data_IF_969706368759
#
_entry.id   IF_969706368759
#
_cell.length_a   1.000
_cell.length_b   1.000
_cell.length_c   1.000
_cell.angle_alpha   90.00
_cell.angle_beta   90.00
_cell.angle_gamma   90.00
#
_symmetry.space_group_name_H-M   'P 1'
#
loop_
_entity.id
_entity.type
_entity.pdbx_description
1 polymer ?
#
# COMPACT_ATOMS: atom_id res chain seq x y z
N UNK A 1 41.37 20.04 1.49
CA UNK A 1 39.89 19.28 2.07
C UNK A 1 40.87 18.48 3.13
N UNK A 2 40.32 19.22 4.27
CA UNK A 2 41.10 18.56 5.66
C UNK A 2 40.59 16.41 5.46
N UNK A 3 41.33 15.77 6.02
CA UNK A 3 40.55 14.53 5.62
C UNK A 3 39.77 14.06 7.44
N UNK A 4 38.70 14.39 6.88
CA UNK A 4 37.43 13.32 7.87
C UNK A 4 38.01 12.14 8.53
N UNK A 5 38.22 11.34 9.28
CA UNK A 5 38.71 10.59 10.05
C UNK A 5 38.09 9.70 9.39
N UNK A 6 38.38 8.41 8.75
CA UNK A 6 37.26 7.64 7.97
C UNK A 6 36.73 7.01 9.77
N UNK A 7 35.40 7.50 9.74
CA UNK A 7 34.62 7.13 11.16
C UNK A 7 33.84 5.64 10.64
N UNK A 8 34.52 4.59 11.07
CA UNK A 8 33.76 2.89 10.76
C UNK A 8 32.18 3.56 10.79
N UNK A 9 31.92 2.67 9.75
CA UNK A 9 30.10 3.04 9.52
C UNK A 9 29.86 2.07 10.76
N UNK A 10 29.71 2.58 12.10
CA UNK A 10 28.91 2.11 13.06
C UNK A 10 27.86 2.06 12.60
N UNK A 11 27.45 0.80 12.07
CA UNK A 11 25.57 0.06 12.47
C UNK A 11 25.76 0.62 13.50
N UNK A 12 24.61 1.79 13.49
CA UNK A 12 24.49 2.28 14.79
C UNK A 12 23.82 1.86 16.09
N UNK A 13 24.32 0.89 16.85
CA UNK A 13 24.12 0.67 18.44
C UNK A 13 23.17 0.01 17.79
N UNK A 14 22.52 -0.61 17.06
CA UNK A 14 21.09 -0.94 16.92
C UNK A 14 21.44 -2.26 16.52
N UNK A 15 21.24 -3.11 17.40
CA UNK A 15 20.40 -4.30 17.59
C UNK A 15 18.49 -4.29 16.87
N UNK A 16 18.64 -3.74 15.33
CA UNK A 16 17.46 -3.76 15.05
C UNK A 16 16.72 -5.36 14.87
N UNK A 17 15.67 -5.40 15.92
CA UNK A 17 15.03 -6.44 15.16
C UNK A 17 14.83 -7.19 14.23
N UNK A 18 15.03 -6.69 13.28
CA UNK A 18 15.48 -6.82 11.78
C UNK A 18 16.79 -7.69 11.61
N UNK A 19 18.01 -6.94 11.64
CA UNK A 19 19.33 -7.20 11.72
C UNK A 19 19.10 -9.13 12.85
N UNK A 20 18.90 -8.63 13.68
CA UNK A 20 18.91 -9.92 14.19
C UNK A 20 18.41 -11.20 14.30
N UNK A 21 16.89 -11.15 13.68
CA UNK A 21 16.16 -12.03 13.27
C UNK A 21 16.75 -12.28 11.37
N UNK A 22 17.40 -11.37 11.06
CA UNK A 22 18.05 -11.95 10.01
C UNK A 22 18.97 -12.92 10.00
N UNK A 23 19.94 -12.72 11.33
CA UNK A 23 21.07 -13.45 11.92
C UNK A 23 20.03 -14.42 11.88
N UNK A 24 19.42 -14.52 12.58
CA UNK A 24 19.01 -15.75 13.63
C UNK A 24 18.33 -17.15 12.48
N UNK A 25 17.87 -16.64 11.66
CA UNK A 25 16.94 -16.87 10.07
C UNK A 25 17.84 -17.56 8.95
N UNK A 26 19.14 -16.64 9.26
CA UNK A 26 20.16 -17.09 8.00
C UNK A 26 21.13 -18.08 8.17
N UNK A 27 20.85 -19.07 7.89
CA UNK A 27 22.11 -20.76 7.91
C UNK A 27 23.37 -19.73 7.52
N UNK A 28 23.91 -18.80 7.08
CA UNK A 28 25.19 -18.06 6.81
C UNK A 28 25.91 -17.43 7.57
N UNK A 29 26.77 -17.68 7.99
CA UNK A 29 27.90 -17.12 8.38
C UNK A 29 28.28 -16.02 8.10
N UNK A 30 28.44 -15.69 6.65
CA UNK A 30 29.36 -14.97 5.91
C UNK A 30 28.12 -13.73 5.87
N UNK A 31 27.91 -12.86 6.44
CA UNK A 31 26.89 -11.50 6.41
C UNK A 31 27.54 -10.36 6.40
N UNK A 32 27.48 -9.41 5.34
CA UNK A 32 27.63 -8.11 5.26
C UNK A 32 26.76 -7.09 5.12
N UNK A 33 26.32 -6.45 5.54
CA UNK A 33 25.62 -5.18 5.61
C UNK A 33 26.16 -4.27 5.51
N UNK A 34 25.14 -3.40 4.39
CA UNK A 34 25.47 -2.47 3.67
C UNK A 34 24.20 -1.61 3.84
N UNK A 35 24.70 -0.22 4.00
CA UNK A 35 24.07 1.20 4.71
C UNK A 35 23.98 1.82 3.18
N UNK A 36 22.84 2.09 2.30
CA UNK A 36 23.14 2.74 0.89
C UNK A 36 22.97 3.61 1.14
N UNK A 37 22.80 4.52 2.51
CA UNK A 37 22.90 5.91 2.46
C UNK A 37 24.56 6.26 2.30
N UNK A 38 25.76 5.61 2.19
CA UNK A 38 27.15 5.83 2.47
C UNK A 38 27.08 6.21 1.13
N UNK A 39 26.55 5.71 -0.18
CA UNK A 39 26.70 5.90 -1.44
C UNK A 39 26.32 7.54 -2.03
N UNK A 40 26.74 7.71 -3.31
CA UNK A 40 26.15 9.23 -4.02
C UNK A 40 25.13 9.01 -4.65
N UNK A 41 23.58 8.69 -4.43
CA UNK A 41 22.47 8.97 -4.74
C UNK A 41 22.30 9.98 -5.42
N UNK A 42 22.76 10.70 -5.90
CA UNK A 42 22.84 12.00 -6.31
C UNK A 42 22.80 12.08 -7.75
N UNK A 43 24.33 11.59 -7.25
CA UNK A 43 25.05 11.41 -8.81
C UNK A 43 24.67 10.40 -9.85
N UNK A 44 24.45 9.10 -9.03
CA UNK A 44 23.73 8.28 -9.54
C UNK A 44 22.36 8.54 -10.41
N UNK A 45 21.43 9.25 -9.29
CA UNK A 45 20.10 9.48 -10.17
C UNK A 45 20.54 10.38 -11.72
N UNK A 46 21.32 11.28 -11.28
CA UNK A 46 21.55 11.91 -12.18
C UNK A 46 22.16 11.84 -13.43
N UNK A 47 23.12 10.91 -13.28
CA UNK A 47 24.03 10.62 -14.54
C UNK A 47 23.65 9.19 -15.17
N UNK A 48 22.72 8.23 -13.96
CA UNK A 48 22.78 6.79 -14.50
C UNK A 48 23.84 5.61 -14.13
N UNK A 49 25.04 6.41 -13.46
CA UNK A 49 26.12 5.74 -13.28
C UNK A 49 26.74 5.69 -12.09
N UNK A 50 27.59 4.65 -11.50
CA UNK A 50 28.03 3.93 -10.29
C UNK A 50 29.63 4.82 -10.19
N UNK A 51 29.87 5.67 -9.31
CA UNK A 51 31.16 6.63 -9.33
C UNK A 51 32.29 5.39 -9.04
N UNK A 52 33.47 5.37 -8.69
CA UNK A 52 34.74 4.71 -8.51
C UNK A 52 34.70 4.90 -6.71
N UNK A 53 34.09 6.25 -6.54
CA UNK A 53 34.43 6.20 -4.90
C UNK A 53 33.13 5.37 -4.21
N UNK A 54 31.89 4.95 -5.24
CA UNK A 54 30.88 4.16 -4.68
C UNK A 54 31.54 3.23 -4.17
N UNK A 55 32.75 2.10 -5.31
CA UNK A 55 32.96 0.67 -5.46
C UNK A 55 33.86 1.02 -4.34
N UNK A 56 34.59 1.53 -4.35
CA UNK A 56 35.62 1.32 -3.06
C UNK A 56 34.82 1.79 -1.60
N UNK A 57 33.42 2.72 -1.57
CA UNK A 57 33.08 2.62 -0.18
C UNK A 57 32.16 1.33 -0.06
N UNK A 58 31.76 0.50 -1.19
CA UNK A 58 31.20 -0.70 -0.81
C UNK A 58 32.08 -1.60 -0.57
N UNK A 59 33.67 -1.63 -0.53
CA UNK A 59 34.60 -2.61 -0.63
C UNK A 59 34.96 -2.50 0.91
N UNK A 60 34.93 -1.26 1.44
CA UNK A 60 35.47 -0.88 2.52
C UNK A 60 34.21 -1.28 3.74
N UNK A 61 32.67 -0.69 3.64
CA UNK A 61 31.89 -1.89 3.95
C UNK A 61 31.71 -3.46 3.64
N UNK A 62 32.13 -4.07 3.18
CA UNK A 62 32.37 -5.69 3.37
C UNK A 62 33.33 -5.97 3.89
N UNK A 63 34.68 -5.40 3.66
CA UNK A 63 35.58 -5.78 4.65
C UNK A 63 36.40 -5.64 5.68
N UNK A 64 35.10 -4.07 6.33
CA UNK A 64 35.25 -4.13 7.66
C UNK A 64 34.91 -5.19 8.92
N UNK A 65 33.59 -6.03 7.86
CA UNK A 65 32.32 -7.05 8.49
C UNK A 65 32.99 -8.52 8.20
N UNK A 66 33.70 -8.69 7.31
CA UNK A 66 34.24 -9.65 6.84
C UNK A 66 35.71 -9.37 6.19
N UNK A 67 36.70 -9.10 6.93
CA UNK A 67 38.19 -8.87 6.31
C UNK A 67 38.65 -9.47 5.24
N UNK A 68 39.14 -8.76 4.58
CA UNK A 68 39.05 -9.02 2.72
C UNK A 68 38.37 -10.35 1.75
N UNK A 69 37.12 -10.67 2.50
CA UNK A 69 35.96 -10.65 1.21
C UNK A 69 35.91 -9.92 0.30
N UNK A 70 36.12 -8.51 0.19
CA UNK A 70 35.84 -7.79 -0.79
C UNK A 70 36.71 -8.36 -2.54
N UNK A 71 38.02 -8.66 -1.96
CA UNK A 71 38.92 -8.90 -3.02
C UNK A 71 38.50 -10.50 -4.18
N UNK A 72 37.73 -10.83 -3.25
CA UNK A 72 36.48 -12.04 -4.37
C UNK A 72 35.75 -11.57 -5.24
N UNK A 73 35.60 -10.35 -5.36
CA UNK A 73 34.59 -9.50 -6.31
C UNK A 73 35.64 -8.21 -7.32
N UNK A 74 35.45 -8.79 -8.63
CA UNK A 74 35.98 -7.72 -9.45
C UNK A 74 34.97 -6.46 -9.44
N UNK A 75 35.76 -5.23 -10.04
CA UNK A 75 34.87 -3.97 -9.77
C UNK A 75 33.43 -4.21 -10.32
N UNK A 76 33.30 -4.52 -11.31
CA UNK A 76 32.17 -4.68 -12.42
C UNK A 76 30.76 -5.26 -11.51
N UNK A 77 31.31 -6.44 -10.29
CA UNK A 77 30.72 -7.19 -9.63
C UNK A 77 30.55 -6.74 -8.60
N UNK A 78 31.37 -5.14 -7.85
CA UNK A 78 31.07 -4.47 -7.16
C UNK A 78 30.29 -3.30 -7.12
N UNK A 79 30.24 -2.85 -8.38
CA UNK A 79 29.77 -1.74 -8.77
C UNK A 79 28.07 -2.32 -9.50
N UNK A 80 27.97 -3.33 -10.06
CA UNK A 80 26.41 -4.18 -10.07
C UNK A 80 25.80 -4.04 -8.25
N UNK A 81 27.02 -3.99 -7.16
CA UNK A 81 26.02 -4.63 -5.88
C UNK A 81 25.73 -3.34 -5.87
N UNK A 82 26.42 -2.30 -5.94
CA UNK A 82 26.44 -0.57 -5.65
C UNK A 82 25.28 -0.12 -5.97
N UNK A 83 24.63 -0.37 -7.38
CA UNK A 83 23.86 -0.54 -8.34
C UNK A 83 22.17 -1.02 -7.81
N UNK A 84 22.58 -2.45 -7.29
CA UNK A 84 21.54 -3.28 -6.69
C UNK A 84 21.37 -2.40 -5.30
N UNK A 85 21.71 -2.16 -4.61
CA UNK A 85 21.84 -1.00 -3.61
C UNK A 85 21.05 -0.39 -3.64
N UNK A 86 20.99 0.64 -4.43
CA UNK A 86 20.59 2.03 -5.00
C UNK A 86 19.67 1.87 -5.61
N UNK A 87 18.95 0.77 -6.27
CA UNK A 87 17.89 1.00 -7.84
C UNK A 87 17.15 -0.51 -6.47
N UNK A 88 17.22 -1.56 -6.13
CA UNK A 88 16.25 -2.76 -5.82
C UNK A 88 15.89 -2.55 -4.50
N UNK A 89 16.39 -0.91 -3.54
CA UNK A 89 15.75 -0.87 -2.11
C UNK A 89 16.67 -1.94 -0.53
N UNK A 90 15.96 -2.50 0.02
CA UNK A 90 16.22 -2.95 0.88
C UNK A 90 16.26 -4.80 0.56
N UNK A 91 17.02 -5.62 0.75
CA UNK A 91 17.03 -7.17 0.16
C UNK A 91 18.17 -7.72 0.88
N UNK A 92 18.69 -9.32 1.20
CA UNK A 92 18.94 -10.13 1.01
C UNK A 92 18.87 -10.84 0.19
N UNK A 93 20.54 -10.81 -0.07
CA UNK A 93 21.11 -12.15 -1.29
C UNK A 93 22.03 -12.79 -1.16
N UNK A 94 21.90 -13.87 -1.18
CA UNK A 94 22.99 -15.31 -1.12
C UNK A 94 23.47 -14.92 -2.49
N UNK A 95 25.29 -14.91 -2.18
CA UNK A 95 26.16 -14.90 -3.73
C UNK A 95 27.04 -16.19 -3.46
N UNK A 96 27.30 -17.01 -5.01
CA UNK A 96 28.04 -17.95 -5.06
C UNK A 96 29.85 -17.09 -5.02
N UNK A 97 30.51 -17.65 -4.64
CA UNK A 97 32.07 -17.32 -4.83
C UNK A 97 32.29 -18.07 -6.54
N UNK A 98 31.80 -18.59 -7.38
CA UNK A 98 31.97 -18.70 -8.74
C UNK A 98 31.94 -20.53 -8.93
N UNK A 99 32.24 -21.23 -9.93
CA UNK A 99 32.96 -22.42 -9.95
C UNK A 99 33.93 -22.78 -9.75
N UNK A 100 34.61 -23.66 -8.56
CA UNK A 100 35.61 -24.39 -8.08
C UNK A 100 36.24 -23.64 -6.90
N UNK A 101 35.85 -22.96 -5.99
CA UNK A 101 36.30 -22.56 -5.09
C UNK A 101 35.55 -22.89 -4.31
N UNK A 102 36.36 -23.27 -2.60
CA UNK A 102 35.39 -23.91 -1.91
C UNK A 102 34.64 -22.71 -1.19
N UNK A 103 33.34 -22.83 -1.44
CA UNK A 103 32.25 -21.85 -1.06
C UNK A 103 31.75 -21.26 -0.33
N UNK A 104 32.39 -20.86 1.20
CA UNK A 104 31.34 -20.51 1.87
C UNK A 104 30.35 -19.56 1.49
N UNK A 105 29.15 -19.84 1.40
CA UNK A 105 27.94 -18.96 1.21
C UNK A 105 28.03 -17.46 2.00
N UNK A 106 28.62 -16.86 0.75
CA UNK A 106 28.23 -15.18 1.47
C UNK A 106 26.57 -14.54 1.10
N UNK A 107 25.72 -14.01 1.77
CA UNK A 107 25.39 -12.95 1.98
C UNK A 107 25.21 -11.15 2.04
N UNK A 108 24.71 -10.76 1.11
CA UNK A 108 24.89 -9.39 0.86
C UNK A 108 23.35 -8.95 1.78
N UNK A 109 23.42 -8.10 2.87
CA UNK A 109 21.97 -7.45 2.93
C UNK A 109 22.19 -5.93 2.54
N UNK A 110 21.10 -5.56 2.02
CA UNK A 110 21.20 -4.07 1.90
C UNK A 110 20.11 -3.60 3.22
N UNK A 111 20.64 -2.70 3.57
CA UNK A 111 19.58 -2.28 4.86
C UNK A 111 19.07 -1.24 4.31
N UNK A 112 17.89 -0.85 5.10
CA UNK A 112 16.63 0.19 4.94
C UNK A 112 17.90 1.74 5.02
N UNK A 113 17.97 2.74 3.59
CA UNK A 113 18.43 3.96 4.16
C UNK A 113 17.73 4.47 5.22
N UNK A 114 18.30 5.98 5.50
CA UNK A 114 17.94 6.79 6.77
C UNK A 114 16.88 7.73 6.23
N UNK A 115 16.09 6.89 5.37
CA UNK A 115 14.88 7.70 4.88
C UNK A 115 13.73 6.58 4.97
N UNK A 116 13.83 5.73 5.39
CA UNK A 116 13.01 4.10 5.87
C UNK A 116 13.19 4.16 7.41
N UNK A 117 12.56 5.53 7.61
CA UNK A 117 13.17 5.24 9.73
C UNK A 117 12.24 4.78 10.40
N UNK A 118 10.53 4.24 9.95
CA UNK A 118 9.76 3.64 10.31
C UNK A 118 8.84 2.30 9.67
N UNK A 119 8.08 1.38 9.82
CA UNK A 119 7.54 0.39 9.02
C UNK A 119 6.34 1.31 7.89
N UNK A 120 5.73 2.77 8.26
CA UNK A 120 5.24 3.38 7.30
C UNK A 120 6.01 3.95 5.75
N UNK A 121 7.34 3.96 5.92
CA UNK A 121 7.99 4.36 4.88
C UNK A 121 8.08 3.40 3.64
N UNK A 122 8.25 1.47 4.13
CA UNK A 122 8.25 0.79 3.37
C UNK A 122 7.33 0.06 2.51
N UNK A 123 6.13 0.12 3.63
CA UNK A 123 4.90 -0.40 3.24
C UNK A 123 4.57 0.16 1.93
N UNK A 124 4.24 1.80 1.43
CA UNK A 124 3.94 2.09 0.04
C UNK A 124 5.01 1.59 -1.01
N UNK A 125 6.61 0.90 -0.95
CA UNK A 125 6.89 0.18 -2.07
C UNK A 125 6.70 -0.99 -1.89
N UNK A 126 6.17 -1.82 -0.60
CA UNK A 126 5.45 -2.96 -1.07
C UNK A 126 3.99 -3.31 -1.55
N UNK A 127 2.97 -2.22 -0.83
CA UNK A 127 1.64 -1.90 -1.85
C UNK A 127 1.76 -1.05 -3.38
N UNK A 128 2.92 -0.69 -3.51
CA UNK A 128 2.71 0.34 -4.36
C UNK A 128 1.70 1.76 -4.09
N UNK A 129 1.51 2.10 -3.38
CA UNK A 129 0.65 3.23 -2.82
C UNK A 129 1.00 4.16 -2.22
N UNK A 130 0.64 5.41 -2.12
CA UNK A 130 1.73 6.65 -0.95
C UNK A 130 0.52 6.31 0.34
N UNK A 131 1.84 6.45 1.37
CA UNK A 131 1.47 6.12 2.66
C UNK A 131 -0.14 6.96 2.78
N UNK A 132 -0.75 7.89 2.13
CA UNK A 132 -1.85 9.19 2.69
C UNK A 132 -2.78 8.05 2.26
N UNK A 133 -2.95 7.26 1.22
CA UNK A 133 -4.33 6.37 0.64
C UNK A 133 -3.86 4.85 1.56
N UNK A 134 -3.23 4.33 2.61
CA UNK A 134 -2.94 3.31 3.05
C UNK A 134 -3.91 3.89 5.04
N UNK A 135 -4.71 2.68 5.64
CA UNK A 135 -4.94 2.48 7.02
C UNK A 135 -3.71 2.77 7.81
N UNK A 136 -3.83 3.13 8.71
CA UNK A 136 -2.65 2.68 9.76
C UNK A 136 -2.21 1.15 9.94
N UNK A 137 -0.69 1.38 9.40
CA UNK A 137 -0.54 0.03 10.14
C UNK A 137 -0.70 -0.91 11.48
N UNK A 138 -1.37 -1.70 11.90
CA UNK A 138 -1.17 -2.69 13.06
C UNK A 138 0.17 -3.41 13.51
N UNK A 139 0.15 -3.57 14.77
CA UNK A 139 1.40 -3.53 15.65
C UNK A 139 2.44 -2.81 15.87
N UNK A 140 3.51 -2.74 16.29
CA UNK A 140 4.19 -2.38 16.53
C UNK A 140 5.38 -2.19 15.99
N UNK A 141 6.46 -1.44 15.80
CA UNK A 141 7.87 -1.57 14.40
C UNK A 141 8.86 -2.75 14.39
N UNK A 142 8.72 -2.65 15.55
CA UNK A 142 9.39 -4.21 16.50
C UNK A 142 9.18 -5.31 15.31
N UNK A 143 7.62 -5.89 15.23
CA UNK A 143 7.20 -6.56 14.46
C UNK A 143 7.12 -6.52 13.38
N UNK A 144 7.15 -5.42 12.69
CA UNK A 144 7.18 -5.12 11.46
C UNK A 144 8.60 -5.42 10.99
N UNK A 145 9.78 -4.80 11.45
CA UNK A 145 11.18 -5.59 11.64
C UNK A 145 11.34 -7.17 11.22
N UNK A 146 10.58 -7.55 12.40
CA UNK A 146 11.07 -8.98 13.07
C UNK A 146 10.20 -9.75 11.52
N UNK A 147 9.56 -9.52 11.26
CA UNK A 147 8.59 -10.21 9.81
C UNK A 147 9.67 -9.97 8.44
N UNK A 148 10.32 -8.75 8.65
CA UNK A 148 10.88 -8.37 7.41
C UNK A 148 12.25 -9.10 7.68
N UNK A 149 12.73 -9.30 8.58
CA UNK A 149 14.25 -9.63 9.12
C UNK A 149 14.08 -11.18 9.22
N UNK A 150 12.95 -12.35 9.43
CA UNK A 150 13.12 -13.35 8.59
C UNK A 150 12.82 -14.08 7.56
N UNK A 151 11.94 -12.80 7.11
CA UNK A 151 11.89 -13.00 5.12
C UNK A 151 12.98 -12.94 4.39
N UNK A 152 13.52 -11.81 4.73
CA UNK A 152 14.97 -11.58 4.21
C UNK A 152 16.00 -12.79 4.24
N UNK A 153 15.88 -13.11 5.77
CA UNK A 153 16.89 -14.32 6.20
C UNK A 153 16.26 -15.53 5.45
N UNK A 154 15.61 -15.63 4.96
CA UNK A 154 14.87 -16.83 4.49
C UNK A 154 15.59 -17.01 2.82
N UNK A 155 15.49 -15.85 2.13
CA UNK A 155 16.41 -15.64 1.09
C UNK A 155 17.48 -16.25 0.87
N UNK A 156 18.05 -15.76 2.22
CA UNK A 156 19.51 -15.98 2.47
C UNK A 156 20.13 -17.81 2.19
N UNK A 157 19.18 -18.61 2.53
CA UNK A 157 18.87 -19.85 2.65
C UNK A 157 18.96 -20.71 1.47
N UNK A 158 18.55 -20.13 0.67
CA UNK A 158 18.21 -20.74 -1.00
C UNK A 158 19.78 -20.95 -1.49
N UNK A 159 19.66 -22.36 -1.68
CA UNK A 159 21.05 -23.10 -2.44
C UNK A 159 20.81 -22.79 -3.67
N UNK A 160 19.81 -22.44 -4.91
CA UNK A 160 19.28 -22.63 -6.07
C UNK A 160 19.48 -21.48 -6.05
N UNK A 161 19.99 -20.29 -6.11
CA UNK A 161 19.48 -18.74 -5.87
C UNK A 161 19.53 -18.66 -7.85
N UNK A 162 18.56 -17.79 -8.48
CA UNK A 162 18.70 -17.82 -9.76
C UNK A 162 19.91 -17.09 -10.46
N UNK A 163 20.88 -17.81 -11.26
CA UNK A 163 21.81 -17.16 -12.19
C UNK A 163 21.73 -15.67 -12.67
N UNK A 164 21.75 -14.54 -11.87
CA UNK A 164 21.54 -13.09 -12.72
C UNK A 164 22.42 -12.96 -14.22
N UNK A 165 21.75 -13.34 -15.17
CA UNK A 165 22.41 -13.21 -16.23
C UNK A 165 21.82 -14.64 -17.34
N UNK A 166 20.95 -15.41 -16.92
CA UNK A 166 19.88 -16.10 -17.68
C UNK A 166 18.89 -15.39 -17.81
N UNK A 167 18.33 -14.85 -18.90
CA UNK A 167 16.85 -14.21 -19.68
C UNK A 167 15.70 -15.77 -18.87
N UNK A 168 16.50 -16.10 -17.39
CA UNK A 168 15.12 -17.26 -16.72
C UNK A 168 13.93 -16.64 -16.45
N UNK A 169 12.97 -16.85 -17.14
CA UNK A 169 11.59 -16.75 -17.13
C UNK A 169 11.13 -16.56 -15.63
N UNK A 170 11.31 -14.89 -15.56
CA UNK A 170 11.03 -14.75 -13.79
C UNK A 170 9.72 -15.75 -13.73
N UNK A 171 9.34 -16.39 -12.84
CA UNK A 171 8.73 -18.06 -12.79
C UNK A 171 8.35 -18.20 -11.66
N UNK A 172 7.24 -19.73 -11.92
CA UNK A 172 7.15 -20.49 -10.76
C UNK A 172 7.94 -20.69 -9.90
N UNK A 173 9.57 -20.51 -9.76
CA UNK A 173 10.84 -20.92 -9.02
C UNK A 173 10.97 -19.11 -8.24
N UNK A 174 10.43 -18.22 -8.72
CA UNK A 174 10.44 -17.02 -8.12
C UNK A 174 9.76 -16.98 -7.18
N UNK A 175 8.21 -17.12 -7.49
CA UNK A 175 7.61 -17.04 -6.64
C UNK A 175 6.97 -18.57 -5.28
N UNK A 176 7.96 -19.51 -5.81
CA UNK A 176 7.79 -20.24 -4.58
C UNK A 176 9.00 -19.72 -3.76
N UNK A 177 9.91 -18.84 -4.19
CA UNK A 177 11.66 -18.46 -3.57
C UNK A 177 10.36 -17.73 -2.50
N UNK A 178 9.72 -16.53 -2.62
CA UNK A 178 9.23 -15.17 -2.24
C UNK A 178 7.59 -16.12 -1.30
N UNK A 179 7.14 -17.28 -1.55
CA UNK A 179 6.23 -18.23 -0.53
C UNK A 179 6.95 -18.78 0.26
N UNK A 180 8.17 -18.99 0.38
CA UNK A 180 9.11 -19.39 1.79
C UNK A 180 9.38 -18.40 2.43
N UNK A 181 9.60 -17.40 1.71
CA UNK A 181 9.94 -16.19 2.43
C UNK A 181 8.63 -15.73 3.31
N UNK A 182 7.63 -15.35 3.24
CA UNK A 182 6.66 -15.09 3.45
C UNK A 182 6.20 -15.68 4.26
N UNK A 183 5.87 -17.40 3.86
CA UNK A 183 5.57 -18.02 4.99
C UNK A 183 6.13 -18.20 6.28
N UNK A 184 6.99 -17.88 6.38
CA UNK A 184 8.62 -17.78 7.24
C UNK A 184 8.21 -16.54 8.05
N UNK A 185 7.92 -15.48 7.33
CA UNK A 185 7.37 -13.94 8.50
C UNK A 185 5.90 -14.14 9.05
N UNK A 186 5.41 -14.99 8.03
CA UNK A 186 3.78 -14.86 8.64
C UNK A 186 3.73 -15.66 10.16
N UNK A 187 4.55 -17.15 10.00
CA UNK A 187 4.70 -17.92 10.66
C UNK A 187 5.16 -17.31 12.19
N UNK A 188 6.48 -16.85 12.19
CA UNK A 188 6.71 -15.82 13.28
C UNK A 188 6.10 -14.72 13.90
N UNK A 189 4.96 -13.84 12.47
CA UNK A 189 4.07 -13.34 13.63
C UNK A 189 3.00 -13.78 14.07
N UNK A 190 2.48 -14.79 13.81
CA UNK A 190 1.57 -16.09 14.17
C UNK A 190 2.28 -16.52 15.71
N UNK A 191 3.41 -16.94 15.73
CA UNK A 191 4.18 -17.10 17.19
C UNK A 191 4.19 -15.99 17.84
N UNK A 192 4.20 -14.80 17.24
CA UNK A 192 4.24 -13.19 18.59
C UNK A 192 2.66 -13.14 18.71
N UNK A 193 1.30 -13.88 18.33
CA UNK A 193 0.60 -13.56 18.52
C UNK A 193 -0.25 -12.11 17.77
N UNK A 194 0.31 -12.00 16.47
CA UNK A 194 -0.06 -10.53 15.26
C UNK A 194 -0.87 -11.11 14.82
N UNK A 195 -2.13 -11.34 15.02
CA UNK A 195 -2.64 -11.83 13.45
C UNK A 195 -3.10 -10.72 12.80
N UNK A 196 -3.46 -9.46 13.28
CA UNK A 196 -3.89 -8.23 12.66
C UNK A 196 -2.53 -7.72 11.65
N UNK A 197 -1.30 -7.87 11.94
CA UNK A 197 0.00 -7.58 11.25
C UNK A 197 0.13 -9.23 9.97
N UNK A 198 -1.04 -10.13 10.54
CA UNK A 198 -0.61 -11.35 9.57
C UNK A 198 -1.84 -10.83 8.44
N UNK A 199 -2.71 -10.44 8.67
CA UNK A 199 -3.80 -10.07 7.92
C UNK A 199 -3.26 -8.82 6.58
N UNK A 200 -2.61 -7.53 7.59
CA UNK A 200 -1.80 -7.01 7.23
C UNK A 200 -1.23 -7.12 6.04
N UNK A 201 0.08 -8.00 6.47
CA UNK A 201 0.83 -8.60 5.42
C UNK A 201 0.12 -9.13 4.12
N UNK A 202 -0.68 -9.93 4.41
CA UNK A 202 -1.30 -10.55 3.27
C UNK A 202 -2.61 -9.54 2.39
N UNK A 203 -2.93 -8.70 2.84
CA UNK A 203 -3.50 -7.31 2.22
C UNK A 203 -2.52 -6.75 1.30
N UNK A 204 -1.23 -6.10 1.95
CA UNK A 204 -0.71 -5.51 1.30
C UNK A 204 0.09 -6.29 0.22
N UNK A 205 0.28 -7.25 -0.30
CA UNK A 205 0.79 -8.40 -0.83
C UNK A 205 -0.54 -8.56 -2.00
N UNK A 206 -1.59 -8.69 -1.55
CA UNK A 206 -2.63 -8.77 -2.75
C UNK A 206 -2.89 -7.39 -3.31
N UNK A 207 -2.55 -6.01 -2.58
CA UNK A 207 -2.89 -4.84 -3.70
C UNK A 207 -1.63 -4.96 -4.26
N UNK A 208 -0.30 -5.14 -3.94
CA UNK A 208 0.89 -5.10 -4.78
C UNK A 208 0.78 -6.15 -5.52
N UNK A 209 0.40 -7.45 -5.83
CA UNK A 209 0.28 -8.15 -6.61
C UNK A 209 -0.47 -8.06 -8.29
N UNK A 210 -1.07 -6.37 -8.04
CA UNK A 210 -1.68 -6.31 -9.43
C UNK A 210 -0.85 -5.82 -10.19
N UNK A 211 0.36 -5.16 -9.66
CA UNK A 211 1.57 -4.86 -10.44
C UNK A 211 2.77 -5.66 -10.22
N UNK A 212 3.38 -5.90 -8.85
CA UNK A 212 4.33 -7.20 -9.16
C UNK A 212 3.63 -8.30 -8.79
N UNK A 213 3.28 -8.99 -9.46
CA UNK A 213 2.58 -10.76 -9.34
C UNK A 213 3.71 -11.63 -8.92
N UNK A 214 5.10 -11.26 -9.21
CA UNK A 214 5.94 -12.41 -9.00
C UNK A 214 6.56 -12.47 -7.66
N UNK A 215 6.33 -11.06 -7.01
CA UNK A 215 6.89 -10.98 -5.46
C UNK A 215 6.09 -11.08 -4.30
N UNK A 216 4.33 -10.28 -5.00
CA UNK A 216 4.03 -10.03 -4.45
C UNK A 216 2.19 -10.91 -4.02
N UNK A 217 2.30 -11.99 -5.11
CA UNK A 217 0.99 -12.96 -5.01
C UNK A 217 1.16 -14.13 -4.07
N UNK A 218 2.56 -14.06 -3.37
CA UNK A 218 2.87 -15.56 -2.62
C UNK A 218 2.18 -15.12 -1.15
N UNK A 219 1.89 -14.21 -0.35
CA UNK A 219 1.25 -13.98 0.48
C UNK A 219 -0.31 -14.66 0.64
N UNK A 220 -0.67 -14.59 -0.12
CA UNK A 220 -2.04 -15.38 -0.77
C UNK A 220 -2.01 -16.45 -0.40
N UNK A 221 -1.09 -17.24 -0.95
CA UNK A 221 -0.63 -18.80 -0.93
C UNK A 221 -0.11 -19.03 0.60
N UNK A 222 0.45 -18.42 0.98
CA UNK A 222 0.98 -18.92 2.26
C UNK A 222 0.38 -19.61 3.35
N UNK A 223 -0.88 -19.34 3.80
CA UNK A 223 -1.75 -20.26 4.37
C UNK A 223 -2.76 -21.87 3.94
N UNK A 224 -1.91 -21.68 2.28
CA UNK A 224 -2.41 -23.35 1.81
C UNK A 224 -1.47 -24.29 2.39
N UNK A 225 -1.91 -25.57 2.44
CA UNK A 225 -1.26 -26.50 3.33
C UNK A 225 0.21 -26.76 2.18
N UNK A 226 1.38 -26.87 2.66
CA UNK A 226 2.13 -26.96 2.08
C UNK A 226 2.40 -27.35 0.50
N UNK A 227 2.25 -26.40 -0.49
CA UNK A 227 1.71 -26.69 -2.08
C UNK A 227 2.81 -25.63 -2.19
N UNK A 228 3.52 -26.17 -2.99
CA UNK A 228 4.52 -25.36 -4.26
C UNK A 228 3.63 -24.31 -5.28
N UNK A 229 4.16 -23.28 -5.27
CA UNK A 229 3.22 -22.62 -6.74
C UNK A 229 3.66 -23.12 -7.57
N UNK A 230 2.17 -23.46 -8.56
CA UNK A 230 2.64 -24.06 -9.59
C UNK A 230 2.53 -23.21 -10.89
N UNK A 231 2.68 -23.60 -12.12
CA UNK A 231 2.70 -22.75 -13.22
C UNK A 231 1.42 -21.78 -12.97
N UNK A 232 0.10 -22.71 -13.18
CA UNK A 232 -0.85 -22.09 -12.99
C UNK A 232 -1.38 -20.87 -11.96
N UNK A 233 -0.60 -21.05 -10.43
CA UNK A 233 -0.84 -19.77 -9.21
C UNK A 233 0.11 -18.53 -10.34
N UNK A 234 1.74 -18.83 -10.76
CA UNK A 234 2.04 -17.83 -11.71
C UNK A 234 1.16 -17.06 -12.54
N UNK A 235 0.73 -17.79 -13.59
CA UNK A 235 -0.68 -17.40 -14.40
C UNK A 235 -1.64 -17.01 -14.15
N UNK A 236 -1.91 -17.32 -13.09
CA UNK A 236 -3.53 -16.34 -12.31
C UNK A 236 -3.26 -15.13 -11.65
N UNK A 237 -1.77 -15.06 -10.94
CA UNK A 237 -0.80 -13.94 -10.08
C UNK A 237 -0.59 -12.73 -11.47
N UNK A 238 -0.36 -13.17 -12.61
CA UNK A 238 -0.17 -12.59 -13.57
C UNK A 238 -1.23 -12.07 -14.70
N UNK A 239 -2.22 -12.68 -14.32
CA UNK A 239 -3.65 -12.06 -15.33
C UNK A 239 -4.71 -11.60 -14.71
N UNK A 240 -4.92 -11.72 -13.30
CA UNK A 240 -6.43 -11.65 -12.42
C UNK A 240 -6.35 -9.72 -12.58
N UNK A 241 -5.27 -9.19 -12.49
CA UNK A 241 -5.47 -7.82 -12.76
C UNK A 241 -6.17 -7.19 -14.18
N UNK A 242 -5.34 -7.86 -15.08
CA UNK A 242 -6.14 -7.82 -17.04
C UNK A 242 -7.52 -8.13 -16.72
N UNK A 243 -8.00 -9.67 -16.49
CA UNK A 243 -9.30 -9.91 -15.74
C UNK A 243 -10.35 -8.82 -15.43
N UNK A 244 -9.50 -8.38 -13.90
CA UNK A 244 -10.88 -7.46 -13.60
C UNK A 244 -10.77 -6.28 -13.98
N UNK A 245 -9.78 -5.71 -14.69
CA UNK A 245 -10.17 -4.44 -15.99
C UNK A 245 -11.18 -4.94 -17.01
N UNK A 246 -11.19 -6.52 -17.73
CA UNK A 246 -11.74 -6.56 -18.78
C UNK A 246 -12.95 -6.33 -18.07
N UNK A 247 -13.31 -7.29 -17.04
CA UNK A 247 -14.63 -8.07 -16.50
C UNK A 247 -15.38 -6.09 -15.94
N UNK A 248 -14.83 -5.71 -15.57
CA UNK A 248 -15.59 -4.51 -15.31
C UNK A 248 -15.45 -3.46 -16.38
N UNK A 249 -14.68 -3.22 -17.13
CA UNK A 249 -14.97 -2.22 -18.64
C UNK A 249 -16.21 -3.07 -19.43
N UNK A 250 -16.36 -4.10 -19.32
CA UNK A 250 -17.58 -5.12 -20.27
C UNK A 250 -18.62 -4.63 -18.99
N UNK A 251 -18.97 -4.47 -18.10
CA UNK A 251 -19.91 -4.56 -17.37
C UNK A 251 -20.23 -3.12 -16.92
N UNK A 252 -19.45 -1.95 -17.29
CA UNK A 252 -19.54 -0.32 -17.17
C UNK A 252 -19.55 -0.05 -18.70
N UNK A 253 -19.37 -0.84 -19.69
CA UNK A 253 -19.39 -0.23 -21.22
C UNK A 253 -18.06 1.23 -21.30
N UNK A 254 -16.63 0.36 -20.49
CA UNK A 254 -16.00 1.30 -20.91
C UNK A 254 -14.83 0.84 -21.44
N UNK A 255 -13.72 1.82 -21.73
CA UNK A 255 -12.71 0.69 -22.03
C UNK A 255 -11.86 -0.10 -21.08
N UNK A 256 -10.74 -0.78 -21.34
CA UNK A 256 -10.08 -1.39 -19.97
C UNK A 256 -8.84 -0.38 -19.50
N UNK A 257 -8.72 0.50 -20.21
CA UNK A 257 -7.73 2.13 -19.76
C UNK A 257 -8.76 2.41 -18.93
N UNK A 258 -9.77 2.76 -19.29
CA UNK A 258 -10.43 3.36 -17.90
C UNK A 258 -10.98 3.08 -17.12
N UNK A 259 -11.24 1.24 -17.20
CA UNK A 259 -10.98 0.23 -15.94
C UNK A 259 -9.73 0.44 -15.14
N UNK A 260 -8.79 0.31 -16.01
CA UNK A 260 -7.26 0.31 -15.51
C UNK A 260 -7.23 1.76 -14.37
N UNK A 261 -7.73 2.71 -15.15
CA UNK A 261 -7.59 3.91 -14.57
C UNK A 261 -8.33 4.05 -13.06
N UNK A 262 -9.50 3.65 -13.20
CA UNK A 262 -10.48 3.61 -12.46
C UNK A 262 -10.00 2.27 -10.69
N UNK A 263 -9.64 1.65 -10.82
CA UNK A 263 -8.97 1.02 -10.28
C UNK A 263 -7.31 1.49 -9.31
N UNK A 264 -6.84 2.24 -9.66
CA UNK A 264 -6.12 3.24 -9.01
C UNK A 264 -6.58 4.54 -8.49
N UNK A 265 -7.49 5.08 -8.93
CA UNK A 265 -8.08 6.80 -8.80
C UNK A 265 -9.20 6.25 -7.94
N UNK A 266 -10.50 5.69 -8.50
CA UNK A 266 -11.62 5.18 -7.80
C UNK A 266 -11.39 3.64 -7.58
N UNK A 267 -10.85 3.38 -6.32
CA UNK A 267 -10.62 2.16 -6.36
C UNK A 267 -11.19 1.45 -5.47
N UNK A 268 -12.05 2.14 -4.73
CA UNK A 268 -13.39 1.75 -4.14
C UNK A 268 -14.37 1.39 -4.26
N UNK A 269 -14.42 1.80 -5.47
CA UNK A 269 -15.92 1.91 -6.28
C UNK A 269 -15.86 0.68 -7.65
N UNK A 270 -14.29 0.45 -7.97
CA UNK A 270 -13.84 -0.91 -8.70
C UNK A 270 -13.46 -1.30 -7.90
N UNK A 271 -13.44 -1.83 -6.93
CA UNK A 271 -13.21 -3.04 -6.20
C UNK A 271 -14.85 -3.49 -5.45
N UNK A 272 -15.39 -2.40 -5.15
CA UNK A 272 -16.94 -2.74 -5.40
C UNK A 272 -17.83 -3.33 -6.83
N UNK A 273 -17.30 -2.55 -7.54
CA UNK A 273 -17.67 -3.32 -9.31
C UNK A 273 -17.22 -4.76 -9.01
N UNK A 274 -16.09 -5.10 -9.28
CA UNK A 274 -15.72 -6.75 -8.80
C UNK A 274 -16.06 -7.17 -7.86
N UNK A 275 -16.28 -7.25 -7.19
CA UNK A 275 -16.42 -8.06 -5.87
C UNK A 275 -18.33 -8.33 -6.01
N UNK A 276 -19.01 -7.19 -6.92
CA UNK A 276 -20.43 -7.36 -7.08
C UNK A 276 -20.54 -8.46 -8.52
N UNK A 277 -19.84 -8.12 -9.40
CA UNK A 277 -19.58 -9.22 -10.59
C UNK A 277 -19.06 -10.37 -10.32
N UNK A 278 -17.71 -10.76 -8.90
CA UNK A 278 -17.78 -11.87 -8.72
C UNK A 278 -18.63 -12.58 -7.78
N UNK A 279 -19.56 -12.23 -7.22
CA UNK A 279 -21.06 -12.84 -6.86
C UNK A 279 -22.19 -13.47 -7.47
N UNK A 280 -21.90 -12.24 -8.48
CA UNK A 280 -22.81 -12.92 -9.76
C UNK A 280 -22.05 -13.66 -10.87
N UNK A 281 -21.05 -14.10 -10.67
CA UNK A 281 -20.08 -15.66 -11.50
C UNK A 281 -19.29 -14.86 -13.10
N UNK A 282 -20.23 -13.56 -13.11
CA UNK A 282 -19.30 -12.86 -14.57
C UNK A 282 -17.99 -13.11 -14.82
N UNK A 283 -17.10 -13.39 -13.55
CA UNK A 283 -15.89 -13.55 -13.90
C UNK A 283 -15.42 -15.39 -14.31
N UNK A 284 -16.08 -15.82 -14.47
CA UNK A 284 -15.91 -17.54 -14.42
C UNK A 284 -16.26 -17.16 -16.22
N UNK A 285 -17.28 -16.81 -16.91
CA UNK A 285 -16.98 -16.46 -17.88
C UNK A 285 -15.91 -15.69 -18.53
N UNK A 286 -15.25 -15.02 -18.28
CA UNK A 286 -13.83 -14.28 -18.29
C UNK A 286 -12.70 -15.41 -17.87
N UNK A 287 -12.60 -16.21 -17.82
CA UNK A 287 -11.29 -17.51 -17.29
C UNK A 287 -10.81 -17.59 -15.95
N UNK A 288 -11.59 -16.97 -15.06
CA UNK A 288 -12.06 -16.90 -13.42
C UNK A 288 -12.16 -18.24 -13.52
N UNK A 289 -12.25 -19.21 -13.90
CA UNK A 289 -12.98 -20.77 -13.56
C UNK A 289 -11.57 -21.24 -13.31
N UNK A 290 -10.64 -20.96 -13.15
CA UNK A 290 -9.45 -20.94 -11.92
C UNK A 290 -9.71 -21.05 -11.22
N UNK A 291 -9.85 -21.81 -9.73
CA UNK A 291 -9.77 -21.25 -8.34
C UNK A 291 -8.48 -20.22 -7.66
N UNK A 292 -8.02 -20.06 -8.38
CA UNK A 292 -6.61 -19.58 -8.03
C UNK A 292 -6.66 -18.13 -8.51
N UNK A 293 -7.13 -18.00 -9.91
CA UNK A 293 -7.40 -16.81 -10.09
C UNK A 293 -9.11 -15.95 -9.05
N UNK A 294 -9.88 -16.49 -9.12
CA UNK A 294 -10.81 -16.29 -8.30
C UNK A 294 -9.97 -15.81 -6.39
N UNK A 295 -9.25 -16.58 -6.11
CA UNK A 295 -8.66 -16.04 -4.49
C UNK A 295 -8.10 -14.81 -5.18
N UNK A 296 -7.13 -14.57 -5.78
CA UNK A 296 -6.31 -13.36 -5.90
C UNK A 296 -7.34 -12.25 -5.70
N UNK A 297 -8.73 -12.34 -6.41
CA UNK A 297 -9.78 -11.43 -6.96
C UNK A 297 -10.44 -11.09 -5.61
N UNK A 298 -10.62 -12.03 -4.91
CA UNK A 298 -11.23 -11.99 -3.57
C UNK A 298 -9.68 -11.31 -2.56
N UNK A 299 -9.00 -11.90 -2.67
CA UNK A 299 -7.66 -11.20 -1.89
C UNK A 299 -7.56 -9.76 -2.12
N UNK A 300 -7.60 -9.20 -3.48
CA UNK A 300 -7.27 -7.67 -3.89
C UNK A 300 -8.65 -7.26 -3.62
N UNK A 301 -9.70 -7.54 -3.41
CA UNK A 301 -10.92 -6.60 -3.14
C UNK A 301 -10.93 -6.41 -1.49
N UNK A 302 -10.62 -7.31 -1.04
CA UNK A 302 -11.13 -7.49 0.58
C UNK A 302 -9.84 -6.98 1.05
N UNK A 303 -8.71 -6.70 0.35
CA UNK A 303 -7.81 -6.02 1.05
C UNK A 303 -7.70 -4.49 0.34
N UNK A 304 -8.27 -4.11 -0.72
CA UNK A 304 -9.01 -2.68 -0.84
C UNK A 304 -9.45 -2.12 0.00
N UNK A 305 -10.70 -2.84 0.77
CA UNK A 305 -12.30 -2.50 1.61
C UNK A 305 -11.75 -2.40 3.04
N UNK A 306 -10.39 -3.01 3.16
CA UNK A 306 -9.88 -3.05 4.35
C UNK A 306 -8.51 -1.80 4.47
N UNK A 307 -7.73 -2.02 3.77
CA UNK A 307 -6.62 -0.98 3.53
C UNK A 307 -6.51 0.11 3.29
N UNK A 308 -7.48 0.44 2.06
CA UNK A 308 -7.10 1.90 1.08
C UNK A 308 -7.83 2.83 2.06
N UNK A 309 -7.73 3.93 2.02
CA UNK A 309 -8.53 4.96 2.89
C UNK A 309 -8.83 5.04 1.47
N UNK A 310 -10.92 5.53 1.61
CA UNK A 310 -11.91 5.76 0.85
C UNK A 310 -11.95 7.41 0.77
N UNK A 311 -10.61 8.22 -0.17
CA UNK A 311 -10.25 9.29 -0.25
C UNK A 311 -11.73 9.94 -0.94
N UNK A 312 -12.33 10.66 -0.63
CA UNK A 312 -13.13 12.01 -1.04
C UNK A 312 -12.55 12.46 -2.10
N UNK A 313 -13.11 12.29 -3.44
CA UNK A 313 -12.81 12.77 -4.58
C UNK A 313 -11.95 14.17 -4.35
N UNK A 314 -10.33 14.00 -4.34
CA UNK A 314 -9.88 15.32 -4.72
C UNK A 314 -10.75 15.95 -5.78
N UNK A 315 -11.61 17.15 -5.77
CA UNK A 315 -11.83 17.58 -6.69
C UNK A 315 -10.57 17.85 -7.89
N UNK A 316 -10.51 17.64 -9.07
CA UNK A 316 -9.46 18.21 -9.43
C UNK A 316 -9.28 19.42 -9.51
N UNK A 317 -7.89 20.04 -8.70
CA UNK A 317 -7.80 21.34 -8.85
C UNK A 317 -8.18 21.83 -10.26
N UNK A 318 -8.78 22.93 -10.16
CA UNK A 318 -9.06 23.40 -11.77
C UNK A 318 -8.10 24.28 -11.90
N UNK A 319 -7.00 24.11 -12.60
CA UNK A 319 -5.79 25.00 -13.15
C UNK A 319 -6.45 26.24 -13.73
N UNK A 320 -5.97 27.38 -13.49
CA UNK A 320 -6.54 29.02 -14.09
C UNK A 320 -6.96 28.88 -14.99
N UNK A 321 -6.49 27.86 -16.20
CA UNK A 321 -7.16 28.58 -17.83
C UNK A 321 -8.45 27.63 -17.76
N UNK A 322 -8.77 26.60 -16.91
CA UNK A 322 -10.42 25.91 -16.97
C UNK A 322 -10.85 26.33 -15.73
N UNK A 323 -10.73 27.05 -14.88
CA UNK A 323 -11.71 28.26 -14.06
C UNK A 323 -12.15 29.38 -14.88
N UNK A 324 -12.27 29.92 -15.98
CA UNK A 324 -12.34 30.62 -17.17
C UNK A 324 -13.71 29.56 -17.49
N UNK A 325 -13.92 28.94 -17.54
CA UNK A 325 -15.31 28.23 -17.87
C UNK A 325 -16.08 27.78 -16.74
N UNK A 326 -15.90 27.67 -15.92
CA UNK A 326 -16.42 27.29 -14.36
C UNK A 326 -17.58 29.01 -13.69
N UNK A 327 -17.79 29.89 -14.45
CA UNK A 327 -18.38 31.08 -14.79
C UNK A 327 -19.95 30.69 -14.61
N UNK A 328 -20.04 29.10 -14.57
CA UNK A 328 -21.86 28.83 -14.37
C UNK A 328 -21.58 27.96 -13.12
N UNK A 329 -20.64 28.93 -11.78
CA UNK A 329 -21.19 28.82 -10.71
C UNK A 329 -22.78 28.54 -10.50
N UNK A 330 -23.32 27.55 -9.87
CA UNK A 330 -24.56 27.39 -9.63
C UNK A 330 -25.03 28.66 -8.71
N UNK A 331 -25.86 29.86 -9.34
CA UNK A 331 -26.51 30.86 -8.49
C UNK A 331 -27.36 30.22 -7.79
N UNK A 332 -27.28 30.31 -6.46
CA UNK A 332 -27.95 29.94 -5.67
C UNK A 332 -29.46 30.64 -5.23
N UNK A 333 -28.93 31.93 -5.34
CA UNK A 333 -29.78 33.22 -5.86
C UNK A 333 -31.23 32.86 -7.09
N UNK A 334 -30.48 32.23 -8.55
CA UNK A 334 -31.59 31.44 -9.29
C UNK A 334 -32.30 30.64 -9.11
N UNK A 335 -32.08 29.92 -7.64
CA UNK A 335 -33.11 28.86 -7.50
C UNK A 335 -34.14 29.30 -6.43
N UNK A 336 -35.32 29.05 -6.51
CA UNK A 336 -36.20 29.77 -5.19
C UNK A 336 -35.83 29.05 -4.33
N UNK A 337 -36.02 29.70 -3.36
CA UNK A 337 -35.69 29.53 -1.73
C UNK A 337 -33.87 29.41 -1.80
N UNK A 338 -33.18 29.55 -2.60
CA UNK A 338 -31.42 28.92 -2.39
C UNK A 338 -30.93 29.70 -1.19
N UNK A 339 -31.73 30.11 -0.32
CA UNK A 339 -30.29 31.19 0.68
C UNK A 339 -30.60 30.57 1.99
N UNK A 340 -29.30 30.23 2.24
CA UNK A 340 -29.03 29.61 3.23
C UNK A 340 -28.85 30.11 4.12
N UNK A 341 -29.03 29.28 5.27
CA UNK A 341 -29.77 30.02 6.53
C UNK A 341 -28.96 29.39 7.84
N UNK A 342 -28.31 29.37 8.57
CA UNK A 342 -27.69 29.53 9.75
C UNK A 342 -28.03 30.07 11.07
N UNK A 343 -28.57 28.69 11.62
CA UNK A 343 -29.53 28.55 13.24
C UNK A 343 -28.52 27.99 13.95
N UNK A 344 -28.16 28.64 15.16
CA UNK A 344 -27.59 28.22 16.94
C UNK A 344 -28.78 28.20 17.47
N UNK A 345 -28.85 26.83 18.02
CA UNK A 345 -29.50 26.09 19.51
C UNK A 345 -28.36 25.90 20.31
N UNK A 346 -28.29 26.19 21.81
CA UNK A 346 -27.40 26.35 22.79
C UNK A 346 -26.74 25.42 22.70
N UNK A 347 -26.97 24.07 21.71
CA UNK A 347 -26.02 22.94 21.98
C UNK A 347 -25.51 22.26 20.20
N UNK A 348 -26.61 22.60 19.26
CA UNK A 348 -26.39 22.67 18.14
C UNK A 348 -26.22 23.73 16.65
N UNK A 349 -25.04 24.21 16.18
CA UNK A 349 -25.18 24.47 14.96
C UNK A 349 -26.22 23.69 13.70
N UNK A 350 -27.07 24.24 12.96
CA UNK A 350 -27.33 23.20 11.90
C UNK A 350 -27.60 24.63 10.82
N UNK A 351 -27.52 23.78 9.52
CA UNK A 351 -27.50 24.48 7.95
C UNK A 351 -29.06 24.03 7.46
N UNK A 352 -29.60 25.36 6.97
CA UNK A 352 -30.45 25.32 5.91
C UNK A 352 -30.59 25.78 4.46
N UNK A 353 -30.83 25.18 3.36
CA UNK A 353 -31.00 25.91 1.94
C UNK A 353 -32.26 26.42 1.94
N UNK A 354 -33.02 27.07 1.73
CA UNK A 354 -34.35 27.09 1.89
C UNK A 354 -35.13 26.46 2.85
N UNK A 355 -35.92 25.80 3.13
CA UNK A 355 -36.83 25.06 4.40
C UNK A 355 -36.25 23.26 3.98
N UNK A 356 -34.95 23.24 3.80
CA UNK A 356 -34.50 21.93 4.00
C UNK A 356 -32.85 21.76 4.76
N UNK A 357 -32.69 21.08 5.48
CA UNK A 357 -31.04 20.76 5.66
C UNK A 357 -30.35 20.61 4.73
N UNK A 358 -29.35 21.30 4.61
CA UNK A 358 -28.07 21.64 3.51
C UNK A 358 -27.51 20.01 3.20
N UNK A 359 -27.64 19.36 3.83
CA UNK A 359 -27.09 17.57 3.84
C UNK A 359 -28.21 17.56 2.68
N UNK A 360 -29.62 17.14 3.22
CA UNK A 360 -30.36 17.13 2.14
C UNK A 360 -30.64 17.44 0.67
N UNK A 361 -30.73 18.76 1.20
CA UNK A 361 -29.98 20.08 -0.24
C UNK A 361 -29.02 19.12 -1.09
N UNK A 362 -28.08 18.75 -0.74
CA UNK A 362 -26.77 18.80 -1.58
C UNK A 362 -27.16 16.98 -2.27
N UNK A 363 -27.93 16.09 -1.37
CA UNK A 363 -28.05 14.84 -2.06
C UNK A 363 -28.95 15.06 -3.08
N UNK A 364 -29.53 15.77 -2.52
CA UNK A 364 -30.85 16.45 -4.38
C UNK A 364 -30.43 16.61 -5.11
N UNK A 365 -28.85 17.09 -5.40
CA UNK A 365 -28.08 17.76 -6.99
C UNK A 365 -27.28 16.26 -7.10
N UNK A 366 -26.64 15.58 -6.20
CA UNK A 366 -26.20 14.30 -6.49
C UNK A 366 -26.69 13.42 -7.18
N UNK A 367 -28.31 13.07 -6.70
CA UNK A 367 -28.81 12.19 -7.62
C UNK A 367 -30.63 12.58 -7.99
N UNK A 368 -30.48 12.35 -9.59
CA UNK A 368 -31.37 12.80 -10.49
C UNK A 368 -32.97 12.20 -10.32
N UNK A 369 -32.87 11.19 -9.21
CA UNK A 369 -34.26 10.47 -8.71
C UNK A 369 -34.48 11.09 -7.67
N UNK A 370 -33.51 11.78 -6.63
CA UNK A 370 -33.77 12.91 -5.33
C UNK A 370 -34.71 14.01 -5.76
N UNK A 371 -33.96 14.62 -7.24
CA UNK A 371 -34.49 15.84 -7.78
C UNK A 371 -36.12 15.87 -8.11
N UNK A 372 -35.89 14.83 -8.74
CA UNK A 372 -37.70 14.44 -9.17
C UNK A 372 -38.78 14.32 -7.73
N UNK A 373 -38.54 13.94 -6.86
CA UNK A 373 -39.02 13.49 -5.83
C UNK A 373 -39.20 14.84 -5.17
N UNK A 374 -38.21 15.83 -5.18
CA UNK A 374 -38.46 17.39 -3.94
C UNK A 374 -39.33 18.25 -5.26
N UNK A 375 -39.63 18.01 -6.62
CA UNK A 375 -40.35 18.95 -7.08
C UNK A 375 -41.74 18.53 -7.41
N UNK A 376 -41.98 17.11 -6.46
CA UNK A 376 -43.44 16.52 -6.15
C UNK A 376 -43.72 16.93 -5.06
N UNK A 377 -42.71 17.32 -4.10
CA UNK A 377 -43.59 17.85 -2.87
C UNK A 377 -44.40 18.92 -2.89
N UNK A 378 -45.70 19.56 -2.16
CA UNK A 378 -46.29 20.65 -2.43
C UNK A 378 -45.39 21.32 -1.36
N UNK A 379 -45.13 22.77 -2.03
CA UNK A 379 -44.47 24.62 -1.33
C UNK A 379 -45.61 24.39 0.40
N UNK A 380 -45.18 24.11 1.48
CA UNK A 380 -45.59 24.36 2.65
C UNK A 380 -45.79 26.15 2.81
N UNK A 381 -47.24 26.21 2.89
CA UNK A 381 -47.93 27.52 3.26
C UNK A 381 -46.92 27.96 3.90
N UNK A 382 -46.90 29.63 3.75
CA UNK A 382 -46.65 30.16 4.35
C UNK A 382 -46.86 30.51 6.16
N UNK A 383 -45.83 30.44 7.12
CA UNK A 383 -46.61 30.40 8.22
C UNK A 383 -47.22 31.62 8.72
N UNK A 384 -48.31 32.08 8.95
CA UNK A 384 -49.26 33.01 9.61
C UNK A 384 -48.92 33.20 10.57
N UNK A 385 -48.07 34.36 10.81
CA UNK A 385 -47.59 34.95 12.24
C UNK A 385 -49.51 35.43 12.69
N UNK A 386 -49.71 34.15 13.75
CA UNK A 386 -50.94 34.65 14.70
C UNK A 386 -49.96 34.70 15.58
N UNK A 387 -49.66 36.02 16.17
CA UNK A 387 -49.71 36.05 17.69
C UNK A 387 -50.52 36.29 18.57
N UNK A 388 -50.78 34.48 18.78
CA UNK A 388 -51.75 34.09 20.49
C UNK A 388 -51.55 34.95 21.46
N UNK A 389 -52.01 35.66 22.10
CA UNK A 389 -51.82 36.31 23.38
C UNK A 389 -52.38 35.34 24.36
N UNK A 390 -52.00 34.97 25.05
CA UNK A 390 -52.80 34.71 26.10
C UNK A 390 -52.28 34.91 27.77
N UNK A 391 -52.78 35.62 28.59
CA UNK A 391 -52.56 36.20 29.81
C UNK A 391 -52.98 34.14 30.54
N UNK A 392 -52.21 33.95 31.54
CA UNK A 392 -53.32 33.48 32.84
C UNK A 392 -51.94 32.83 33.92
N UNK A 393 -52.65 33.99 34.88
CA UNK A 393 -52.47 33.91 36.65
C UNK A 393 -52.59 32.35 36.81
N UNK A 394 -51.62 32.16 37.89
CA UNK A 394 -52.25 30.74 38.70
C UNK A 394 -50.98 30.51 39.97
N UNK A 395 -51.36 31.36 40.74
CA UNK A 395 -51.23 31.15 42.51
C UNK A 395 -50.28 29.98 43.20
N UNK A 396 -49.05 30.51 43.57
CA UNK A 396 -48.64 29.48 44.86
C UNK A 396 -49.96 29.67 45.43
N UNK A 397 -49.58 28.07 46.19
CA UNK A 397 -50.03 28.00 47.69
C UNK A 397 -49.33 27.26 48.08
N UNK A 398 -48.59 27.40 49.37
CA UNK A 398 -48.09 27.16 50.64
C UNK A 398 -48.87 25.77 51.74
N UNK A 399 -48.25 24.93 51.85
CA UNK A 399 -49.03 24.43 52.94
C UNK A 399 -47.84 24.27 53.90
N UNK A 400 -48.99 25.01 55.18
CA UNK A 400 -48.14 25.07 56.55
C UNK A 400 -48.48 24.17 57.28
N UNK A 401 -47.09 22.97 58.35
CA UNK A 401 -47.68 22.70 59.75
C UNK A 401 -48.15 20.86 59.51
N UNK A 402 -46.79 19.82 59.83
CA UNK A 402 -46.65 19.06 61.19
C UNK A 402 -45.16 19.81 61.28
#
# INVERSE_FOLDING_TARGET
MSGEENTPIILSDRDSTYVQMLRETSQLTNLAFINPDAFNREHFEMEGKIDHADIEIMRRMIDSQLPGYSSVFDDRRIGNLVRASLEDGPFAKRYGIGPGEDPQPFGLVNLQGSHYDDSYEYMPTVAFRPPQQLNPLPGEDFYWDGFWGVHEGTHLNDTNPPLRGSDEIVGPSEMNRELTSDRAGIAWLRSQGQEDMVQAVIDYRALSAASDPEHAATAILADQPEQEATLEHYQAARNFANIMNTVVANDLEITEGDAQSMSKIHEFEFAGHVRRLLDSGAFDENGASQPYVRDFIEAYTGAVMRRVIDQPMVRPELDNETAGNIEKAIDLSAISGGKPVVTFNEEKMSLSIGNVAATAFFASHADPALALERLAQPEPGEPTHEIIGSEHNAAFKVPEVV
#
